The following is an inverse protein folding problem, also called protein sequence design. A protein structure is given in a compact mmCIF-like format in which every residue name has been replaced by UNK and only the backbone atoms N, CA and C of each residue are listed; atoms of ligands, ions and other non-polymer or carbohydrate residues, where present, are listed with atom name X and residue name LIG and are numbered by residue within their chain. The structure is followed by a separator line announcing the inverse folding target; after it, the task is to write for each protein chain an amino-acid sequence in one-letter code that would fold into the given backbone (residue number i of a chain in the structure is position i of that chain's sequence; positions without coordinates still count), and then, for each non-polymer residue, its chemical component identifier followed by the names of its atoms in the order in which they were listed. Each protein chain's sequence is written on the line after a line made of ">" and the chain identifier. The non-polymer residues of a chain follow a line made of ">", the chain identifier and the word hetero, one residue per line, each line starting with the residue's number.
data_IF_885028099407
#
_entry.id   IF_885028099407
#
_cell.length_a   1.000
_cell.length_b   1.000
_cell.length_c   1.000
_cell.angle_alpha   90.00
_cell.angle_beta   90.00
_cell.angle_gamma   90.00
#
_symmetry.space_group_name_H-M   'P 1'
#
loop_
_entity.id
_entity.type
_entity.pdbx_description
1 polymer ?
#
# COMPACT_ATOMS: atom_id res chain seq x y z
N UNK A 1 6.19 4.01 -11.92
CA UNK A 1 6.29 2.57 -11.97
C UNK A 1 4.59 2.42 -11.74
N UNK A 2 3.91 1.29 -12.49
CA UNK A 2 2.22 1.32 -12.35
C UNK A 2 2.42 0.28 -11.13
N UNK A 3 1.45 -0.24 -10.76
CA UNK A 3 0.94 -1.12 -9.50
C UNK A 3 0.73 -2.58 -10.17
N UNK A 4 0.21 -2.18 -10.95
CA UNK A 4 0.12 -3.63 -11.53
C UNK A 4 1.23 -4.50 -12.04
N UNK A 5 2.67 -3.68 -12.62
CA UNK A 5 3.99 -4.03 -12.38
C UNK A 5 4.55 -4.74 -11.56
N UNK A 6 4.50 -4.04 -10.30
CA UNK A 6 4.37 -4.43 -9.01
C UNK A 6 4.36 -5.76 -8.64
N UNK A 7 2.50 -5.28 -8.25
CA UNK A 7 2.26 -6.44 -8.58
C UNK A 7 2.05 -8.33 -9.04
N UNK A 8 2.54 -8.24 -10.31
CA UNK A 8 3.54 -9.10 -11.21
C UNK A 8 4.76 -9.56 -10.97
N UNK A 9 5.50 -8.39 -10.28
CA UNK A 9 7.06 -9.09 -10.06
C UNK A 9 7.13 -9.83 -8.73
N UNK A 10 6.01 -9.18 -7.75
CA UNK A 10 6.25 -9.22 -6.39
C UNK A 10 5.04 -10.50 -5.99
N UNK A 11 4.58 -10.93 -6.57
CA UNK A 11 3.13 -12.05 -6.92
C UNK A 11 2.26 -11.20 -5.59
N UNK A 12 1.90 -10.31 -5.78
CA UNK A 12 1.05 -9.46 -5.05
C UNK A 12 -0.29 -9.99 -4.88
N UNK A 13 -1.45 -10.09 -4.02
CA UNK A 13 -2.79 -10.36 -3.99
C UNK A 13 -3.16 -9.31 -4.11
N UNK A 14 -4.10 -8.89 -5.15
CA UNK A 14 -4.89 -7.76 -5.88
C UNK A 14 -6.34 -8.27 -5.16
N UNK A 15 -6.30 -7.14 -4.00
CA UNK A 15 -7.78 -7.46 -3.21
C UNK A 15 -8.69 -5.72 -4.15
N UNK A 16 -8.78 -4.74 -4.32
CA UNK A 16 -9.21 -3.61 -5.01
C UNK A 16 -8.25 -2.41 -5.62
N UNK A 17 -8.79 -1.96 -6.78
CA UNK A 17 -8.39 -0.62 -6.79
C UNK A 17 -8.05 -1.08 -8.32
N UNK A 18 -7.24 0.01 -9.80
CA UNK A 18 -6.97 0.34 -10.38
C UNK A 18 -5.47 0.07 -10.33
N UNK A 19 -5.07 -1.32 -11.23
CA UNK A 19 -3.25 -1.30 -11.07
C UNK A 19 -2.84 -0.26 -12.29
N UNK A 20 -3.56 0.01 -13.32
CA UNK A 20 -2.88 0.99 -14.09
C UNK A 20 -2.28 2.54 -13.52
N UNK A 21 -2.79 2.71 -11.96
CA UNK A 21 -2.06 3.77 -11.41
C UNK A 21 -0.51 3.47 -10.87
N UNK A 22 -0.49 4.99 -10.95
CA UNK A 22 1.09 4.96 -10.78
C UNK A 22 1.79 5.42 -9.60
N UNK A 23 2.81 4.57 -9.16
CA UNK A 23 3.84 5.11 -7.86
C UNK A 23 5.30 5.65 -7.95
N UNK A 24 5.42 6.46 -7.47
CA UNK A 24 6.83 7.33 -7.83
C UNK A 24 7.71 6.71 -6.50
N UNK A 25 6.94 6.83 -5.17
CA UNK A 25 7.50 5.98 -3.97
C UNK A 25 7.14 5.06 -2.96
N UNK A 26 7.98 4.42 -2.10
CA UNK A 26 7.49 3.69 -1.30
C UNK A 26 7.89 4.21 0.10
N UNK A 27 7.07 3.34 1.50
CA UNK A 27 7.36 3.54 2.56
C UNK A 27 6.85 3.15 3.66
N UNK A 28 7.58 2.52 4.39
CA UNK A 28 7.30 1.21 5.14
C UNK A 28 7.25 1.62 6.73
N UNK A 29 5.62 1.97 7.06
CA UNK A 29 5.51 2.32 8.38
C UNK A 29 3.63 1.81 9.28
N UNK A 30 4.25 1.72 10.46
CA UNK A 30 2.92 1.21 11.34
C UNK A 30 2.31 2.21 12.07
N UNK A 31 3.01 2.93 12.12
CA UNK A 31 2.27 4.02 12.86
C UNK A 31 1.88 5.38 12.09
N UNK A 32 0.41 5.60 12.06
CA UNK A 32 -0.18 6.37 11.51
C UNK A 32 -0.03 7.78 11.27
N UNK A 33 0.04 8.23 12.58
CA UNK A 33 1.00 9.40 12.60
C UNK A 33 2.26 10.29 11.72
N UNK A 34 3.21 9.07 11.69
CA UNK A 34 4.35 9.48 11.29
C UNK A 34 3.67 9.02 9.33
N UNK A 35 3.56 8.22 8.81
CA UNK A 35 2.86 8.35 7.85
C UNK A 35 2.28 9.51 7.74
N UNK A 36 1.08 10.12 7.98
CA UNK A 36 0.74 11.74 7.98
C UNK A 36 1.79 12.46 7.64
N UNK A 37 3.05 12.64 8.59
CA UNK A 37 3.83 13.71 8.57
C UNK A 37 4.48 13.14 7.57
N UNK A 38 5.20 12.39 6.80
CA UNK A 38 6.32 11.73 6.11
C UNK A 38 6.41 11.52 5.12
N UNK A 39 5.52 10.71 4.66
CA UNK A 39 5.34 9.65 3.30
C UNK A 39 4.55 11.28 2.24
N UNK A 40 5.07 10.87 1.14
CA UNK A 40 4.72 11.72 0.19
C UNK A 40 3.66 11.13 -1.31
N UNK A 41 2.69 12.29 -1.92
CA UNK A 41 2.32 11.99 -2.46
C UNK A 41 2.43 10.86 -3.71
N UNK A 42 1.55 9.63 -4.47
CA UNK A 42 2.14 9.09 -5.37
C UNK A 42 3.09 8.16 -4.30
N UNK A 43 2.95 7.36 -3.48
CA UNK A 43 3.62 6.69 -2.44
C UNK A 43 2.88 4.86 -2.65
N UNK A 44 3.53 3.69 -2.60
CA UNK A 44 3.26 2.51 -1.99
C UNK A 44 3.90 2.49 -0.93
N UNK A 45 2.60 2.53 0.26
CA UNK A 45 2.88 2.31 1.49
C UNK A 45 2.46 0.61 1.78
N UNK A 46 3.70 0.77 2.61
CA UNK A 46 3.81 -1.23 3.15
C UNK A 46 3.47 -1.24 4.87
N UNK A 47 2.65 -1.89 5.52
CA UNK A 47 2.17 -1.52 6.61
C UNK A 47 1.90 -3.41 6.91
N UNK A 48 1.45 -3.15 8.32
CA UNK A 48 0.46 -4.25 8.99
C UNK A 48 -0.47 -3.83 9.43
N UNK A 49 -0.80 -2.68 9.23
CA UNK A 49 -2.14 -2.44 9.79
C UNK A 49 -3.39 -2.43 8.73
N UNK A 50 -4.65 -2.68 9.33
CA UNK A 50 -5.69 -3.36 8.08
C UNK A 50 -6.98 -2.61 8.52
N UNK A 51 -7.05 -1.58 9.65
CA UNK A 51 -7.90 -1.21 10.05
C UNK A 51 -8.75 0.38 9.04
N UNK A 52 -9.93 0.55 8.99
CA UNK A 52 -10.37 1.81 8.20
C UNK A 52 -9.80 3.41 8.07
N UNK A 53 -8.94 3.07 9.21
CA UNK A 53 -8.10 4.35 9.19
C UNK A 53 -6.72 4.59 8.45
N UNK A 54 -6.50 3.58 7.74
CA UNK A 54 -5.21 3.66 7.03
C UNK A 54 -5.92 4.44 5.58
N UNK A 55 -6.87 4.00 5.11
CA UNK A 55 -7.48 4.51 3.82
C UNK A 55 -7.66 5.82 3.80
N UNK A 56 -8.00 6.66 5.24
CA UNK A 56 -7.98 8.29 5.46
C UNK A 56 -6.69 8.43 5.39
N UNK A 57 -5.88 8.43 6.00
CA UNK A 57 -4.83 8.50 5.84
C UNK A 57 -4.36 8.57 4.51
N UNK A 58 -3.78 7.45 4.02
CA UNK A 58 -3.88 7.59 2.32
C UNK A 58 -4.56 8.40 1.43
N UNK A 59 -5.45 8.56 1.94
CA UNK A 59 -6.06 10.22 0.86
C UNK A 59 -5.96 11.17 1.42
N UNK A 60 -5.60 11.50 2.54
CA UNK A 60 -4.52 13.19 3.28
C UNK A 60 -3.68 12.89 2.56
N UNK A 61 -2.84 12.10 2.49
CA UNK A 61 -1.22 11.97 2.02
C UNK A 61 -1.38 12.09 0.76
N UNK A 62 -1.92 11.48 0.19
CA UNK A 62 -2.19 11.17 -1.70
C UNK A 62 -1.30 9.51 -1.56
N UNK A 63 -1.45 8.76 -0.84
CA UNK A 63 -0.65 7.43 -1.25
C UNK A 63 -1.94 6.84 -2.22
N UNK A 64 -1.19 5.96 -2.91
CA UNK A 64 -1.97 5.64 -4.39
C UNK A 64 -1.95 3.85 -3.93
N UNK A 65 -1.32 3.31 -3.19
CA UNK A 65 -1.75 2.11 -2.66
C UNK A 65 -1.18 1.21 -1.77
N UNK A 66 -1.88 0.25 -1.24
CA UNK A 66 -1.32 -0.43 0.28
C UNK A 66 -0.52 -1.55 0.07
N UNK A 67 -0.06 -1.95 0.67
CA UNK A 67 0.46 -3.71 0.81
C UNK A 67 0.23 -3.83 2.34
N UNK A 68 -0.38 -4.68 2.39
CA UNK A 68 -0.69 -5.37 3.86
C UNK A 68 0.10 -6.98 3.87
N UNK A 69 1.13 -6.96 4.84
CA UNK A 69 2.01 -7.98 4.91
C UNK A 69 1.48 -8.29 5.82
N UNK A 70 2.34 -9.64 5.79
CA UNK A 70 2.26 -10.90 6.97
C UNK A 70 0.99 -11.72 7.11
N UNK A 71 0.34 -11.96 6.07
CA UNK A 71 -0.68 -12.35 5.93
C UNK A 71 -1.95 -12.72 6.16
N UNK A 72 -2.10 -10.95 6.66
CA UNK A 72 -3.21 -10.24 7.78
C UNK A 72 -4.72 -10.09 6.81
N UNK A 73 -5.72 -9.74 6.99
CA UNK A 73 -6.43 -9.87 5.84
C UNK A 73 -7.08 -8.29 6.21
N UNK A 74 -7.54 -7.38 5.57
CA UNK A 74 -8.18 -6.29 5.49
C UNK A 74 -9.79 -6.13 6.00
N UNK A 75 -10.11 -5.56 7.17
CA UNK A 75 -10.92 -5.38 7.58
C UNK A 75 -12.23 -4.94 6.11
N UNK A 76 -13.62 -5.20 6.34
CA UNK A 76 -14.46 -5.20 5.35
C UNK A 76 -14.56 -3.70 5.33
N UNK A 77 -14.71 -2.82 5.97
CA UNK A 77 -14.99 -1.30 5.57
C UNK A 77 -13.68 -1.04 5.30
N UNK A 78 -12.88 -1.47 5.23
CA UNK A 78 -11.42 -0.86 4.81
C UNK A 78 -11.47 -0.92 3.23
N UNK A 79 -11.89 -1.83 3.03
CA UNK A 79 -11.94 -2.55 1.38
C UNK A 79 -13.01 -1.41 0.56
N UNK A 80 -13.76 -1.40 1.30
CA UNK A 80 -15.31 -0.53 0.75
C UNK A 80 -14.34 1.11 0.78
N UNK A 81 -14.12 1.51 2.08
CA UNK A 81 -13.62 2.62 1.85
C UNK A 81 -12.45 2.98 0.73
N UNK A 82 -11.83 1.85 0.58
CA UNK A 82 -10.90 2.35 -0.38
C UNK A 82 -10.89 2.23 -1.93
N UNK A 83 -12.24 1.44 -2.30
CA UNK A 83 -12.97 1.53 -3.18
C UNK A 83 -13.43 2.71 -3.35
N UNK A 84 -14.16 3.34 -2.90
CA UNK A 84 -14.28 4.86 -2.63
C UNK A 84 -14.00 5.77 -3.27
N UNK A 85 -12.29 5.81 -2.72
CA UNK A 85 -11.25 6.85 -2.49
C UNK A 85 -10.47 6.67 -3.53
N UNK A 86 -10.45 5.27 -4.02
CA UNK A 86 -9.50 5.31 -5.31
C UNK A 86 -8.41 4.66 -4.89
N UNK A 87 -8.06 4.33 -3.77
CA UNK A 87 -7.06 3.42 -3.24
C UNK A 87 -6.64 2.14 -3.54
N UNK A 88 -5.52 1.52 -4.09
CA UNK A 88 -5.10 0.42 -4.62
C UNK A 88 -4.57 -0.69 -3.44
N UNK A 89 -5.30 -1.69 -3.32
CA UNK A 89 -5.23 -2.40 -1.85
C UNK A 89 -4.95 -4.00 -2.48
N UNK A 90 -3.49 -4.27 -1.98
CA UNK A 90 -2.53 -5.45 -2.00
C UNK A 90 -2.37 -5.99 -0.66
N UNK A 91 -1.70 -7.27 -1.00
CA UNK A 91 -1.42 -7.97 0.46
C UNK A 91 -0.16 -8.66 0.00
N UNK A 92 0.56 -9.16 0.81
CA UNK A 92 1.39 -10.35 0.58
C UNK A 92 1.30 -10.82 2.07
N UNK A 93 2.05 -12.44 1.99
CA UNK A 93 2.17 -13.36 2.69
C UNK A 93 3.40 -12.92 3.32
N UNK A 94 4.35 -12.20 2.49
CA UNK A 94 5.96 -12.23 3.30
C UNK A 94 5.67 -10.75 4.56
N UNK A 95 6.46 -10.90 5.16
CA UNK A 95 7.07 -9.49 6.38
C UNK A 95 7.53 -8.52 5.58
N UNK A 96 7.35 -7.74 6.15
CA UNK A 96 7.40 -5.67 5.89
C UNK A 96 8.53 -6.03 5.21
N UNK A 97 9.82 -6.02 6.10
CA UNK A 97 10.93 -6.46 5.58
C UNK A 97 11.41 -6.69 4.58
N UNK A 98 11.24 -7.82 3.93
CA UNK A 98 10.93 -8.69 2.73
C UNK A 98 10.04 -8.04 1.63
N UNK A 99 9.23 -7.52 1.83
CA UNK A 99 8.29 -6.77 1.25
C UNK A 99 8.96 -5.16 0.80
N UNK A 100 9.79 -4.69 1.76
CA UNK A 100 10.38 -3.53 1.49
C UNK A 100 11.64 -3.34 0.42
N UNK A 101 12.09 -4.49 0.77
CA UNK A 101 13.45 -4.83 0.43
C UNK A 101 13.30 -5.43 -1.23
N UNK A 102 11.86 -5.75 -1.81
CA UNK A 102 11.72 -6.17 -2.92
C UNK A 102 11.17 -4.86 -3.62
N UNK A 103 10.54 -3.97 -2.99
CA UNK A 103 9.76 -3.15 -3.65
C UNK A 103 10.72 -2.24 -3.85
N UNK A 104 11.82 -1.78 -3.29
CA UNK A 104 13.16 -0.84 -2.96
C UNK A 104 13.88 -1.40 -4.11
N UNK A 105 14.22 -2.67 -4.34
CA UNK A 105 14.86 -3.09 -5.35
C UNK A 105 14.63 -3.04 -6.79
N UNK A 106 13.36 -2.87 -6.89
CA UNK A 106 12.40 -2.29 -7.76
C UNK A 106 12.31 -0.72 -8.31
N UNK A 107 12.82 -0.24 -7.98
CA UNK A 107 13.78 1.66 -7.79
C UNK A 107 12.45 2.64 -7.22
N UNK A 108 11.52 2.15 -5.98
CA UNK A 108 10.85 2.82 -5.65
C UNK A 108 11.20 3.28 -4.52
N UNK A 109 11.46 4.57 -4.01
CA UNK A 109 12.46 5.06 -2.94
C UNK A 109 11.80 6.26 -1.91
#
# INVERSE_FOLDING_TARGET
>A
MRIGEIVEKLGLEHVCGDLNVEVEHGFTCDLLSEVLGKAQPSTLWITVQSHVNIVAVATVVGIKGIILCNGHEYERETIDKARENGIVLLKSSENSFMVSGKVYELGLR
#
